data_IF_332841499184
#
_entry.id   IF_332841499184
#
_cell.length_a   1.000
_cell.length_b   1.000
_cell.length_c   1.000
_cell.angle_alpha   90.00
_cell.angle_beta   90.00
_cell.angle_gamma   90.00
#
_symmetry.space_group_name_H-M   'P 1'
#
loop_
_entity.id
_entity.type
_entity.pdbx_description
1 polymer ?
#
# COMPACT_ATOMS: atom_id res chain seq x y z
N UNK A 1 0.47 -18.00 39.66
CA UNK A 1 0.39 -19.21 39.08
C UNK A 1 -0.82 -19.20 38.43
N UNK A 2 -0.51 -18.59 37.19
CA UNK A 2 -1.53 -18.79 35.93
C UNK A 2 -1.59 -19.97 35.21
N UNK A 3 -3.06 -20.95 35.71
CA UNK A 3 -2.85 -22.03 34.69
C UNK A 3 -2.90 -22.03 33.16
N UNK A 4 -1.90 -22.55 32.59
CA UNK A 4 -2.03 -22.66 30.79
C UNK A 4 -2.40 -23.93 30.50
N UNK A 5 -4.35 -24.06 31.40
CA UNK A 5 -5.03 -24.79 29.89
C UNK A 5 -4.70 -24.92 28.98
N UNK A 6 -3.64 -25.55 28.09
CA UNK A 6 -3.63 -25.83 26.60
C UNK A 6 -5.48 -26.54 26.11
N UNK A 7 -6.14 -25.52 25.33
CA UNK A 7 -7.26 -26.01 25.57
C UNK A 7 -7.06 -27.13 24.33
N UNK A 8 -7.81 -28.43 23.86
CA UNK A 8 -8.07 -29.54 23.10
C UNK A 8 -7.68 -28.80 21.64
N UNK A 9 -7.97 -27.49 21.37
CA UNK A 9 -8.03 -26.62 19.87
C UNK A 9 -6.81 -26.56 19.92
N UNK A 10 -6.60 -25.55 20.98
CA UNK A 10 -4.51 -25.72 21.10
C UNK A 10 -3.45 -26.55 20.68
N UNK A 11 -4.03 -27.61 21.19
CA UNK A 11 -3.28 -28.88 20.92
C UNK A 11 -3.08 -29.48 19.80
N UNK A 12 -4.46 -29.70 19.31
CA UNK A 12 -4.86 -29.61 17.75
C UNK A 12 -3.96 -28.66 16.49
N UNK A 13 -4.35 -27.27 16.93
CA UNK A 13 -3.40 -26.47 15.90
C UNK A 13 -1.97 -26.77 15.97
N UNK A 14 -1.40 -27.00 17.20
CA UNK A 14 0.14 -26.88 17.20
C UNK A 14 0.63 -28.46 16.81
N UNK A 15 -0.49 -29.29 16.69
CA UNK A 15 -0.18 -30.52 16.44
C UNK A 15 -0.34 -30.41 14.63
N UNK A 16 -1.54 -30.22 14.15
CA UNK A 16 -2.17 -29.77 13.05
C UNK A 16 -0.34 -28.41 12.24
N UNK A 17 0.45 -27.68 13.22
CA UNK A 17 1.47 -26.72 11.91
C UNK A 17 2.62 -27.94 12.55
N UNK A 18 2.31 -28.92 13.28
CA UNK A 18 3.62 -29.61 13.37
C UNK A 18 3.84 -30.77 12.26
N UNK A 19 2.80 -31.28 11.97
CA UNK A 19 2.53 -32.56 11.14
C UNK A 19 2.40 -31.98 9.63
N UNK A 20 1.61 -30.87 9.67
CA UNK A 20 1.70 -30.49 7.70
C UNK A 20 1.91 -28.70 7.52
N UNK A 21 2.18 -27.69 8.42
CA UNK A 21 2.63 -26.29 8.80
C UNK A 21 3.80 -26.97 8.27
N UNK A 22 4.59 -27.26 8.96
CA UNK A 22 5.95 -27.66 8.68
C UNK A 22 6.46 -27.49 7.23
N UNK A 23 6.11 -28.79 6.42
CA UNK A 23 6.53 -28.96 4.88
C UNK A 23 5.53 -27.85 4.07
N UNK A 24 4.23 -27.10 4.27
CA UNK A 24 3.63 -25.94 3.51
C UNK A 24 4.84 -25.14 3.95
N UNK A 25 5.49 -24.81 4.72
CA UNK A 25 6.30 -23.33 4.97
C UNK A 25 7.38 -24.00 4.14
N UNK A 26 8.01 -25.17 4.42
CA UNK A 26 9.40 -25.59 3.49
C UNK A 26 8.82 -25.48 2.15
N UNK A 27 7.72 -25.66 1.71
CA UNK A 27 7.75 -25.47 0.00
C UNK A 27 7.33 -23.91 -0.05
N UNK A 28 6.71 -23.43 0.73
CA UNK A 28 6.72 -21.55 0.97
C UNK A 28 8.32 -21.05 0.70
N UNK A 29 8.74 -21.42 1.62
CA UNK A 29 10.73 -21.37 1.37
C UNK A 29 11.27 -21.45 -0.19
N UNK A 30 10.80 -22.90 -0.36
CA UNK A 30 11.28 -23.12 -1.88
C UNK A 30 10.81 -21.79 -2.71
N UNK A 31 9.82 -21.61 -2.75
CA UNK A 31 9.21 -21.16 -3.63
C UNK A 31 9.46 -19.74 -3.95
N UNK A 32 10.02 -18.94 -2.77
CA UNK A 32 10.78 -17.58 -2.28
C UNK A 32 12.09 -18.14 -2.55
N UNK A 33 13.04 -18.92 -2.81
CA UNK A 33 14.21 -19.41 -2.57
C UNK A 33 14.76 -19.11 -4.43
N UNK A 34 13.03 -19.72 -4.85
CA UNK A 34 13.77 -20.08 -6.46
C UNK A 34 12.97 -18.97 -6.90
N UNK A 35 12.12 -17.53 -6.49
CA UNK A 35 12.23 -16.28 -6.74
C UNK A 35 13.27 -15.57 -6.77
N UNK A 36 13.67 -15.45 -5.88
CA UNK A 36 14.70 -14.97 -5.47
C UNK A 36 15.91 -15.17 -6.12
N UNK A 37 16.23 -16.53 -6.86
CA UNK A 37 17.23 -16.89 -7.70
C UNK A 37 17.07 -16.63 -9.04
N UNK A 38 15.51 -16.74 -9.40
CA UNK A 38 15.20 -15.95 -10.80
C UNK A 38 15.67 -14.50 -10.89
N UNK A 39 15.23 -13.58 -9.77
CA UNK A 39 15.60 -12.56 -10.20
C UNK A 39 16.94 -12.21 -9.68
N UNK A 40 17.70 -12.54 -9.26
CA UNK A 40 19.34 -11.95 -9.24
C UNK A 40 20.44 -12.17 -10.33
N UNK A 41 19.62 -13.30 -11.02
CA UNK A 41 19.88 -13.54 -12.50
C UNK A 41 19.26 -12.24 -13.41
N UNK A 42 18.79 -11.74 -13.48
CA UNK A 42 17.88 -10.86 -13.62
C UNK A 42 18.53 -9.08 -13.73
N UNK A 43 19.92 -9.25 -13.00
CA UNK A 43 20.65 -8.05 -13.12
C UNK A 43 20.71 -7.67 -14.30
N UNK A 44 20.45 -6.31 -14.85
CA UNK A 44 20.39 -6.03 -16.46
C UNK A 44 21.66 -4.49 -16.26
N UNK A 45 22.48 -4.84 -17.25
CA UNK A 45 22.45 -3.44 -17.60
C UNK A 45 22.00 -3.16 -19.11
N UNK A 46 21.51 -2.56 -19.11
CA UNK A 46 20.46 -2.15 -20.33
C UNK A 46 21.75 -1.30 -21.07
N UNK A 47 22.75 -1.79 -21.76
CA UNK A 47 24.14 -1.71 -22.59
C UNK A 47 23.47 -1.77 -23.81
N UNK A 48 22.59 -3.04 -24.14
CA UNK A 48 22.21 -3.46 -25.48
C UNK A 48 21.49 -4.53 -25.69
N UNK A 49 20.98 -4.04 -27.29
CA UNK A 49 19.68 -4.19 -27.82
C UNK A 49 19.42 -5.64 -27.46
N UNK A 50 20.73 -6.48 -27.44
CA UNK A 50 20.32 -7.62 -26.71
C UNK A 50 19.46 -8.33 -25.07
N UNK A 51 20.17 -7.33 -24.20
CA UNK A 51 19.84 -7.45 -23.38
C UNK A 51 18.21 -6.57 -23.43
N UNK A 52 18.14 -5.58 -23.52
CA UNK A 52 16.39 -5.26 -23.59
C UNK A 52 15.88 -6.30 -24.36
N UNK A 53 15.95 -6.85 -24.82
CA UNK A 53 15.36 -7.84 -25.72
C UNK A 53 15.09 -9.28 -24.03
N UNK A 54 16.30 -9.48 -24.08
CA UNK A 54 16.08 -10.39 -22.83
C UNK A 54 15.50 -9.96 -21.76
N UNK A 55 15.23 -8.49 -21.51
CA UNK A 55 14.43 -8.03 -20.42
C UNK A 55 12.97 -8.41 -21.05
N UNK A 56 12.75 -8.21 -21.57
CA UNK A 56 11.10 -8.27 -22.43
C UNK A 56 10.46 -9.75 -22.45
N UNK A 57 11.60 -10.74 -22.69
CA UNK A 57 11.40 -11.93 -22.83
C UNK A 57 11.05 -12.56 -21.01
N UNK A 58 10.90 -11.79 -20.74
CA UNK A 58 10.61 -11.80 -18.74
C UNK A 58 9.03 -11.60 -18.37
N UNK A 59 8.49 -10.35 -19.36
CA UNK A 59 7.15 -9.92 -19.49
C UNK A 59 5.78 -11.32 -20.51
N UNK A 60 4.99 -11.62 -20.22
CA UNK A 60 4.29 -12.11 -20.75
C UNK A 60 3.47 -11.53 -21.75
N UNK A 61 3.63 -10.08 -22.00
CA UNK A 61 3.45 -8.88 -23.13
C UNK A 61 2.89 -9.37 -24.25
N UNK A 62 2.71 -9.41 -25.02
CA UNK A 62 2.16 -9.68 -26.74
C UNK A 62 3.14 -9.41 -27.11
N UNK A 63 3.72 -9.53 -28.13
CA UNK A 63 5.24 -9.42 -29.00
C UNK A 63 4.92 -8.49 -29.82
N UNK A 64 3.48 -7.74 -30.33
CA UNK A 64 3.55 -6.81 -31.30
C UNK A 64 2.85 -5.88 -30.24
N UNK A 65 2.89 -5.96 -28.76
CA UNK A 65 2.53 -5.08 -28.37
C UNK A 65 3.72 -4.16 -27.30
N UNK A 66 3.47 -2.61 -27.78
CA UNK A 66 4.40 -1.62 -26.98
C UNK A 66 3.87 -1.23 -25.68
N UNK A 67 4.01 -1.08 -24.67
CA UNK A 67 3.43 -1.29 -23.18
C UNK A 67 4.26 -0.04 -22.63
N UNK A 68 3.08 1.11 -22.80
CA UNK A 68 4.48 2.04 -21.68
C UNK A 68 3.31 2.72 -20.32
N UNK A 69 2.39 2.36 -20.54
CA UNK A 69 1.39 2.37 -19.15
C UNK A 69 1.49 2.02 -17.74
N UNK A 70 2.81 1.80 -17.28
CA UNK A 70 2.60 1.29 -16.04
C UNK A 70 1.67 2.17 -14.73
N UNK A 71 1.99 2.95 -15.16
CA UNK A 71 0.88 4.11 -14.55
C UNK A 71 -0.38 3.32 -13.96
N UNK A 72 -0.95 3.40 -15.19
CA UNK A 72 -2.87 2.73 -15.25
C UNK A 72 -2.15 1.12 -14.49
N UNK A 73 -1.75 0.36 -14.74
CA UNK A 73 -0.82 -1.04 -14.44
C UNK A 73 -0.33 -1.73 -14.68
N UNK A 74 0.98 -1.57 -13.94
CA UNK A 74 2.24 -2.56 -14.18
C UNK A 74 1.83 -3.81 -14.55
N UNK A 75 3.03 -4.70 -15.66
CA UNK A 75 3.26 -6.04 -16.50
C UNK A 75 3.98 -6.70 -14.71
N UNK A 76 3.92 -7.48 -14.77
CA UNK A 76 4.33 -8.90 -13.52
C UNK A 76 5.26 -9.83 -14.54
N UNK A 77 6.40 -9.75 -14.08
CA UNK A 77 7.68 -10.37 -14.68
C UNK A 77 7.25 -11.97 -14.21
N UNK A 78 8.03 -12.81 -15.55
CA UNK A 78 7.70 -14.41 -15.05
C UNK A 78 8.00 -15.31 -14.24
N UNK A 79 9.11 -14.59 -13.43
CA UNK A 79 9.27 -15.19 -11.98
C UNK A 79 8.19 -15.18 -10.81
N UNK A 80 7.74 -13.53 -10.96
CA UNK A 80 6.43 -13.33 -9.84
C UNK A 80 5.05 -14.07 -10.34
N UNK A 81 4.88 -14.29 -11.53
CA UNK A 81 3.98 -14.64 -12.37
C UNK A 81 4.24 -16.48 -11.72
N UNK A 82 5.28 -17.10 -11.80
CA UNK A 82 5.31 -18.74 -11.52
C UNK A 82 5.49 -18.82 -10.31
N UNK A 83 6.07 -17.51 -9.26
CA UNK A 83 5.58 -18.04 -8.08
C UNK A 83 4.24 -18.29 -7.49
N UNK A 84 3.72 -16.93 -8.05
CA UNK A 84 2.22 -16.68 -7.54
C UNK A 84 0.99 -17.65 -8.29
N UNK A 85 1.69 -18.35 -9.28
CA UNK A 85 0.91 -19.86 -9.45
C UNK A 85 1.44 -20.60 -8.36
N UNK A 86 2.44 -21.11 -8.07
CA UNK A 86 2.83 -22.15 -7.27
C UNK A 86 2.84 -21.73 -5.54
N UNK A 87 2.13 -20.42 -4.96
CA UNK A 87 1.37 -20.33 -3.80
C UNK A 87 -0.14 -20.56 -4.10
N UNK A 88 -0.35 -20.22 -5.34
CA UNK A 88 -1.95 -20.71 -5.44
C UNK A 88 -2.17 -22.33 -4.87
N UNK A 89 -1.27 -22.74 -5.92
CA UNK A 89 -1.60 -24.63 -5.67
C UNK A 89 -1.00 -25.21 -4.16
N UNK A 90 -0.44 -24.13 -3.54
CA UNK A 90 0.55 -24.49 -2.31
C UNK A 90 -1.16 -24.46 -1.25
N UNK A 91 -1.56 -23.52 -1.66
CA UNK A 91 -3.02 -22.85 -1.10
C UNK A 91 -4.21 -24.61 -1.52
N UNK A 92 -4.20 -24.68 -2.56
CA UNK A 92 -4.94 -25.89 -2.85
C UNK A 92 -4.79 -27.18 -2.03
N UNK A 93 -3.34 -27.53 -2.03
CA UNK A 93 -3.15 -28.53 -0.99
C UNK A 93 -3.69 -28.95 0.27
N UNK A 94 -3.95 -27.81 1.08
CA UNK A 94 -4.45 -28.15 2.30
C UNK A 94 -5.13 -27.14 2.51
N UNK A 95 -6.61 -26.74 1.84
CA UNK A 95 -7.12 -25.52 2.31
C UNK A 95 -7.92 -25.34 3.29
N UNK A 96 -7.92 -25.99 4.31
CA UNK A 96 -8.17 -25.81 5.86
C UNK A 96 -7.13 -24.80 6.88
N UNK A 97 -5.43 -24.91 6.16
CA UNK A 97 -4.67 -24.16 6.59
C UNK A 97 -4.88 -22.72 6.08
N UNK A 98 -5.54 -22.71 5.12
CA UNK A 98 -5.33 -21.26 4.44
C UNK A 98 -6.42 -20.26 5.31
N UNK A 99 -7.39 -20.71 6.10
CA UNK A 99 -8.08 -20.24 6.73
C UNK A 99 -7.60 -19.87 8.39
N UNK A 100 -7.59 -21.64 8.56
CA UNK A 100 -7.10 -21.76 10.28
C UNK A 100 -5.89 -21.60 10.88
N UNK A 101 -4.76 -21.90 9.23
CA UNK A 101 -3.43 -22.22 9.98
C UNK A 101 -2.52 -20.59 10.15
N UNK A 102 -1.68 -20.70 10.82
CA UNK A 102 -0.80 -19.49 11.45
C UNK A 102 0.05 -19.30 9.86
N UNK A 103 0.02 -20.19 9.45
CA UNK A 103 1.19 -20.68 8.24
C UNK A 103 1.14 -19.25 6.81
N UNK A 104 0.18 -19.24 6.79
CA UNK A 104 -0.30 -17.67 5.75
C UNK A 104 0.00 -16.44 6.12
N UNK A 105 -0.39 -16.48 7.42
CA UNK A 105 -0.11 -15.48 8.33
C UNK A 105 1.80 -15.26 8.90
N UNK A 106 2.43 -15.92 9.03
CA UNK A 106 4.00 -15.68 9.14
C UNK A 106 4.16 -15.42 7.89
N UNK A 107 3.98 -15.83 6.80
CA UNK A 107 4.27 -15.46 5.21
C UNK A 107 3.73 -14.14 4.96
N UNK A 108 3.23 -13.56 5.57
CA UNK A 108 2.11 -12.27 4.93
C UNK A 108 2.99 -11.15 6.09
N UNK A 109 3.56 -11.50 7.34
CA UNK A 109 4.32 -10.49 8.10
C UNK A 109 5.73 -10.77 7.60
N UNK A 110 5.89 -11.86 7.02
CA UNK A 110 7.69 -11.29 5.80
C UNK A 110 7.67 -10.71 5.04
N UNK A 111 6.05 -10.71 4.15
CA UNK A 111 6.27 -9.60 3.87
C UNK A 111 6.00 -7.96 3.27
N UNK A 112 5.51 -8.05 4.76
CA UNK A 112 5.03 -6.78 5.87
C UNK A 112 6.36 -6.24 6.07
N UNK A 113 7.28 -6.99 6.39
CA UNK A 113 8.61 -6.77 6.89
C UNK A 113 9.46 -6.34 5.66
N UNK A 114 9.48 -6.58 4.46
CA UNK A 114 9.87 -6.26 3.51
C UNK A 114 9.32 -5.09 2.87
N UNK A 115 8.01 -5.04 3.04
CA UNK A 115 7.55 -3.78 2.47
C UNK A 115 7.87 -2.46 3.68
N UNK A 116 7.50 -2.80 4.41
CA UNK A 116 8.61 -1.86 5.30
C UNK A 116 9.61 -1.49 5.04
N UNK A 117 10.18 -1.77 5.24
CA UNK A 117 11.76 -1.81 4.87
C UNK A 117 11.87 -1.04 3.64
N UNK A 118 11.37 -1.35 3.02
CA UNK A 118 11.39 -0.95 1.52
C UNK A 118 10.58 0.56 1.29
N UNK A 119 9.64 1.04 2.36
CA UNK A 119 9.03 2.03 2.54
C UNK A 119 9.73 2.93 4.00
N UNK A 120 10.70 2.08 4.67
CA UNK A 120 11.34 3.06 5.53
C UNK A 120 10.38 3.39 6.42
N UNK A 121 9.54 2.65 7.01
CA UNK A 121 8.50 3.10 8.06
C UNK A 121 8.71 1.38 8.81
N UNK A 122 7.79 1.42 10.13
CA UNK A 122 7.81 0.00 10.92
C UNK A 122 6.50 -0.67 10.40
N UNK A 123 7.08 -1.96 10.59
CA UNK A 123 5.84 -3.56 10.03
C UNK A 123 4.68 -2.72 10.80
N UNK A 124 4.38 -2.05 12.10
CA UNK A 124 3.36 -2.27 12.65
C UNK A 124 2.05 -0.75 12.11
N UNK A 125 3.40 0.03 11.82
CA UNK A 125 2.30 1.14 10.80
C UNK A 125 1.73 0.60 9.46
N UNK A 126 2.38 -0.60 8.91
CA UNK A 126 1.86 -0.67 7.51
C UNK A 126 0.65 -1.80 7.60
N UNK A 127 -0.49 -1.65 7.06
CA UNK A 127 -1.68 -2.37 6.45
C UNK A 127 -1.25 -3.13 4.88
N UNK A 128 -1.69 -3.90 4.73
CA UNK A 128 -1.82 -5.10 3.42
C UNK A 128 -3.17 -4.98 3.11
N UNK A 129 -3.38 -4.10 1.86
CA UNK A 129 -4.75 -3.57 1.17
C UNK A 129 -5.28 -4.32 -0.10
N UNK A 130 -5.70 -3.64 -0.99
CA UNK A 130 -5.89 -4.33 -2.45
C UNK A 130 -5.64 -3.43 -3.13
N UNK A 131 -5.60 -1.88 -2.48
CA UNK A 131 -4.91 -0.95 -3.62
C UNK A 131 -4.45 0.46 -2.95
N UNK A 132 -4.54 1.38 -3.83
CA UNK A 132 -4.14 2.83 -2.87
C UNK A 132 -6.00 3.04 -2.71
N UNK A 133 -6.83 3.44 -3.59
CA UNK A 133 -8.02 3.47 -3.48
C UNK A 133 -9.03 2.61 -2.05
N UNK A 134 -8.40 1.67 -1.80
CA UNK A 134 -9.14 0.93 -0.35
C UNK A 134 -8.29 1.66 0.86
N UNK A 135 -7.17 2.43 0.51
CA UNK A 135 -6.44 2.71 1.70
C UNK A 135 -6.92 4.10 1.81
N UNK A 136 -7.58 5.04 1.07
CA UNK A 136 -7.95 6.20 0.81
C UNK A 136 -9.72 5.74 1.15
N UNK A 137 -10.46 5.08 0.85
CA UNK A 137 -11.16 4.64 1.56
C UNK A 137 -11.40 4.51 3.19
N UNK A 138 -10.80 3.64 3.79
CA UNK A 138 -10.26 3.44 5.39
C UNK A 138 -9.99 4.61 5.95
N UNK A 139 -8.98 5.94 5.15
CA UNK A 139 -9.11 7.47 6.16
C UNK A 139 -10.31 7.65 5.81
N UNK A 140 -10.82 7.93 4.85
CA UNK A 140 -12.19 8.78 4.34
C UNK A 140 -13.32 8.21 5.41
N UNK A 141 -13.42 7.15 5.28
CA UNK A 141 -14.86 6.75 6.29
C UNK A 141 -14.04 6.97 7.84
N UNK A 142 -12.95 6.42 8.20
CA UNK A 142 -12.50 6.48 9.72
C UNK A 142 -12.21 8.05 9.70
N UNK A 143 -12.33 8.62 9.07
CA UNK A 143 -11.81 10.19 9.72
C UNK A 143 -13.33 11.02 10.61
N UNK A 144 -13.58 11.28 11.74
CA UNK A 144 -14.71 11.66 12.38
C UNK A 144 -14.88 13.19 11.39
N UNK A 145 -14.92 13.55 9.98
CA UNK A 145 -14.92 14.79 9.44
C UNK A 145 -16.70 15.40 9.59
N UNK A 146 -17.02 16.23 9.90
CA UNK A 146 -18.03 17.34 9.95
C UNK A 146 -18.50 18.51 9.12
N UNK A 147 -19.74 19.18 9.58
CA UNK A 147 -19.60 20.08 8.53
C UNK A 147 -18.68 21.52 9.29
N UNK A 148 -18.27 22.52 8.69
CA UNK A 148 -17.00 23.02 8.79
C UNK A 148 -15.84 22.45 8.44
N UNK A 149 -15.75 21.36 8.77
CA UNK A 149 -14.10 20.44 8.18
C UNK A 149 -14.20 20.84 6.87
N UNK A 150 -12.37 20.91 6.60
CA UNK A 150 -12.59 20.71 5.00
C UNK A 150 -11.17 19.56 4.23
N UNK A 151 -11.72 18.95 3.17
CA UNK A 151 -10.55 18.30 2.82
C UNK A 151 -10.05 18.78 1.56
N UNK A 152 -9.04 19.21 1.36
CA UNK A 152 -8.30 20.11 0.47
C UNK A 152 -7.66 18.99 -0.92
N UNK A 153 -7.33 19.44 -1.85
CA UNK A 153 -6.96 18.20 -3.03
C UNK A 153 -6.24 19.30 -3.99
N UNK A 154 -4.95 18.65 -4.64
CA UNK A 154 -4.82 19.62 -6.29
C UNK A 154 -5.80 19.31 -6.92
N UNK A 155 -5.81 20.05 -8.10
CA UNK A 155 -7.03 19.41 -9.40
C UNK A 155 -6.07 18.40 -9.99
N UNK A 156 -4.91 17.96 -9.93
CA UNK A 156 -3.90 17.02 -10.33
C UNK A 156 -4.00 15.68 -9.57
N UNK A 157 -4.74 15.60 -8.33
CA UNK A 157 -5.04 14.43 -7.51
C UNK A 157 -6.16 13.49 -8.17
N UNK A 158 -5.83 12.16 -8.62
CA UNK A 158 -6.33 11.20 -8.90
C UNK A 158 -7.45 10.87 -8.44
N UNK A 159 -8.69 10.69 -9.17
CA UNK A 159 -9.94 9.80 -8.29
C UNK A 159 -9.98 9.30 -7.64
N UNK A 160 -9.36 8.31 -7.38
CA UNK A 160 -8.97 6.87 -6.71
C UNK A 160 -8.89 7.08 -5.20
N UNK A 161 -7.83 8.23 -5.36
CA UNK A 161 -7.95 8.85 -3.54
C UNK A 161 -9.23 10.31 -3.31
N UNK A 162 -9.84 10.74 -4.20
CA UNK A 162 -10.37 12.02 -3.72
C UNK A 162 -12.10 11.61 -3.53
N UNK A 163 -12.97 10.36 -4.58
CA UNK A 163 -14.01 9.86 -4.72
C UNK A 163 -14.88 9.55 -3.20
N UNK A 164 -14.11 9.25 -2.35
CA UNK A 164 -14.48 8.47 -1.03
C UNK A 164 -15.02 9.90 -0.08
N UNK A 165 -14.09 10.53 -0.77
CA UNK A 165 -14.64 12.04 0.28
C UNK A 165 -15.56 13.23 -0.12
N UNK A 166 -15.23 12.98 -1.82
CA UNK A 166 -17.20 13.65 -2.03
C UNK A 166 -17.66 12.74 -1.97
N UNK A 167 -18.28 11.70 -1.85
CA UNK A 167 -19.22 10.64 -1.61
C UNK A 167 -19.91 11.20 0.29
N UNK A 168 -18.61 11.34 0.96
CA UNK A 168 -18.96 11.17 2.21
C UNK A 168 -18.84 12.83 2.87
N UNK A 169 -18.54 13.57 2.19
CA UNK A 169 -18.90 14.93 1.79
C UNK A 169 -20.54 15.59 2.01
N UNK A 170 -21.14 14.73 0.79
CA UNK A 170 -22.19 14.89 1.35
C UNK A 170 -23.57 14.16 2.15
N UNK A 171 -22.87 13.51 2.87
CA UNK A 171 -23.68 12.51 3.96
C UNK A 171 -23.70 13.43 4.96
N UNK A 172 -22.00 13.81 5.10
CA UNK A 172 -21.77 14.41 6.42
C UNK A 172 -21.44 15.65 6.67
N UNK A 173 -21.32 16.28 5.75
CA UNK A 173 -21.64 17.96 5.61
C UNK A 173 -20.21 18.90 5.47
N UNK A 174 -19.26 17.79 5.96
CA UNK A 174 -17.94 18.98 5.22
C UNK A 174 -17.40 18.93 3.73
N UNK A 175 -16.62 20.04 3.18
CA UNK A 175 -16.17 20.46 2.27
C UNK A 175 -14.75 19.44 1.54
N UNK A 176 -15.19 18.91 0.48
CA UNK A 176 -13.91 18.49 0.06
C UNK A 176 -13.68 19.91 -1.20
N UNK A 177 -12.01 20.37 -1.36
CA UNK A 177 -12.12 21.62 -1.95
C UNK A 177 -10.87 21.35 -2.93
N UNK A 178 -10.96 21.75 -4.02
CA UNK A 178 -9.61 21.59 -5.14
C UNK A 178 -9.28 22.76 -5.32
N UNK A 179 -7.91 22.94 -5.17
CA UNK A 179 -7.43 24.55 -5.73
C UNK A 179 -6.66 23.92 -6.87
N UNK A 180 -6.63 24.54 -8.65
CA UNK A 180 -6.38 24.80 -9.21
C UNK A 180 -4.49 24.61 -9.25
N UNK A 181 -4.10 23.73 -10.19
CA UNK A 181 -2.74 23.61 -10.37
C UNK A 181 -1.84 23.95 -11.60
N UNK A 182 -0.67 25.02 -11.81
CA UNK A 182 -1.08 25.57 -12.97
C UNK A 182 0.03 24.27 -14.07
N UNK A 183 -0.83 23.24 -14.95
CA UNK A 183 -0.19 22.12 -15.07
C UNK A 183 0.64 22.53 -16.36
N UNK A 184 0.60 23.71 -16.91
CA UNK A 184 1.56 24.19 -17.38
C UNK A 184 2.80 24.15 -17.52
N UNK A 185 2.96 24.87 -16.31
CA UNK A 185 4.13 25.24 -15.67
C UNK A 185 4.77 24.22 -15.18
N UNK A 186 4.33 23.00 -14.89
CA UNK A 186 4.82 22.18 -13.85
C UNK A 186 6.12 21.54 -14.06
N UNK A 187 6.77 22.08 -15.07
CA UNK A 187 8.58 21.21 -15.52
C UNK A 187 8.90 22.79 -15.06
N UNK A 188 9.01 23.66 -14.61
CA UNK A 188 9.12 25.04 -14.63
C UNK A 188 9.60 25.19 -12.88
N UNK A 189 8.03 24.29 -12.08
CA UNK A 189 8.06 24.87 -11.07
C UNK A 189 9.55 24.43 -9.94
N UNK A 190 10.01 25.40 -9.17
CA UNK A 190 11.02 24.71 -8.24
C UNK A 190 10.30 24.01 -7.16
N UNK A 191 10.78 23.47 -6.23
CA UNK A 191 10.36 23.00 -4.83
C UNK A 191 9.46 24.13 -3.85
N UNK A 192 10.18 25.25 -3.87
CA UNK A 192 9.87 26.38 -3.11
C UNK A 192 8.33 26.90 -3.42
N UNK A 193 8.28 26.42 -4.74
CA UNK A 193 7.00 26.88 -5.55
C UNK A 193 6.08 26.03 -5.40
N UNK A 194 6.28 24.80 -5.69
CA UNK A 194 5.33 23.70 -5.17
C UNK A 194 5.06 23.71 -4.03
N UNK A 195 5.95 23.95 -3.02
CA UNK A 195 5.37 24.06 -1.59
C UNK A 195 5.06 25.28 -0.85
N UNK A 196 4.65 26.66 -1.33
CA UNK A 196 4.01 27.36 -1.67
C UNK A 196 2.42 27.55 -2.41
N UNK A 197 2.66 27.03 -3.48
CA UNK A 197 1.32 26.56 -4.14
C UNK A 197 -0.36 26.01 -2.95
N UNK A 198 0.68 24.78 -2.07
CA UNK A 198 0.18 23.99 -1.23
C UNK A 198 -0.13 24.93 -0.23
N UNK A 199 0.45 25.54 0.77
CA UNK A 199 0.20 26.55 1.60
C UNK A 199 -0.83 27.30 1.53
N UNK A 200 -0.48 28.24 0.29
CA UNK A 200 -1.83 29.32 -0.17
C UNK A 200 -2.96 28.70 -0.46
N UNK A 201 -2.98 27.51 -0.59
CA UNK A 201 -4.33 26.77 -0.96
C UNK A 201 -5.09 26.53 0.39
N UNK A 202 -4.41 26.48 1.64
CA UNK A 202 -4.54 25.92 3.29
C UNK A 202 -5.36 27.18 3.59
N UNK A 203 -7.17 26.67 4.26
CA UNK A 203 -7.74 27.67 5.08
C UNK A 203 -7.60 27.24 6.28
N UNK A 204 -8.49 28.12 7.07
CA UNK A 204 -8.60 27.86 8.72
C UNK A 204 -9.43 26.64 8.85
N UNK A 205 -10.21 26.20 7.88
CA UNK A 205 -11.07 24.98 7.94
C UNK A 205 -10.15 23.97 7.03
N UNK A 206 -9.12 23.73 6.33
CA UNK A 206 -8.67 22.79 6.22
C UNK A 206 -7.98 21.97 7.54
N UNK A 207 -8.58 20.92 7.46
CA UNK A 207 -7.55 19.38 8.22
C UNK A 207 -7.08 18.75 7.63
N UNK A 208 -7.84 18.32 6.58
CA UNK A 208 -6.86 17.09 5.99
C UNK A 208 -6.45 17.97 4.23
N UNK A 209 -4.70 17.34 3.94
CA UNK A 209 -4.54 17.30 2.76
C UNK A 209 -4.21 16.37 2.48
N UNK A 210 -4.49 16.15 0.92
CA UNK A 210 -3.62 15.13 0.19
C UNK A 210 -3.07 15.43 -1.16
N UNK A 211 -1.99 14.93 -1.05
CA UNK A 211 -0.79 15.25 -1.98
C UNK A 211 -0.52 13.84 -2.49
N UNK A 212 -0.22 14.02 -3.78
CA UNK A 212 -0.12 12.78 -4.68
C UNK A 212 1.65 12.82 -4.40
N UNK A 213 2.82 11.77 -4.46
CA UNK A 213 3.71 11.96 -4.02
C UNK A 213 4.16 12.03 -5.64
N UNK A 214 4.00 11.35 -6.79
CA UNK A 214 4.33 11.81 -8.11
C UNK A 214 2.67 11.63 -8.81
N UNK A 215 2.18 12.63 -9.45
CA UNK A 215 1.09 12.86 -9.72
C UNK A 215 1.14 12.49 -10.95
N UNK A 216 -0.14 11.50 -11.44
CA UNK A 216 -0.22 10.57 -12.69
C UNK A 216 -0.89 11.75 -14.34
N UNK A 217 -1.39 13.04 -13.87
CA UNK A 217 -1.05 13.67 -14.96
C UNK A 217 0.00 14.04 -15.58
N UNK A 218 1.15 14.59 -15.07
CA UNK A 218 2.31 15.27 -15.65
C UNK A 218 3.58 14.93 -14.95
N UNK A 219 3.52 13.35 -14.10
CA UNK A 219 4.62 12.95 -13.58
C UNK A 219 5.63 13.35 -12.83
N UNK A 220 5.28 14.62 -12.33
CA UNK A 220 5.64 15.70 -10.99
C UNK A 220 5.60 14.69 -10.11
N UNK A 221 7.09 14.78 -9.37
CA UNK A 221 7.42 14.57 -8.37
C UNK A 221 6.90 15.53 -6.80
N UNK A 222 6.23 15.79 -6.33
CA UNK A 222 6.06 16.51 -5.16
C UNK A 222 6.84 16.70 -3.97
N UNK A 223 7.68 17.79 -3.34
CA UNK A 223 7.91 17.68 -2.22
C UNK A 223 7.20 17.64 -0.86
N UNK A 224 7.12 16.10 -0.64
CA UNK A 224 5.81 16.16 0.25
C UNK A 224 6.32 16.06 2.01
N UNK A 225 7.65 15.47 2.14
CA UNK A 225 8.13 16.58 3.45
C UNK A 225 7.90 17.66 3.24
N UNK A 226 8.40 18.86 2.97
CA UNK A 226 8.16 20.17 3.17
C UNK A 226 7.06 20.51 2.58
N UNK A 227 5.92 20.08 1.82
CA UNK A 227 4.69 20.54 2.15
C UNK A 227 4.31 20.18 3.50
N UNK A 228 4.40 18.94 3.63
CA UNK A 228 3.69 18.57 5.17
C UNK A 228 3.83 19.25 6.37
N UNK A 229 5.30 19.46 6.09
CA UNK A 229 5.57 20.45 7.57
C UNK A 229 5.38 21.77 7.39
N UNK A 230 5.13 22.45 6.34
CA UNK A 230 4.94 24.00 5.99
C UNK A 230 3.64 23.83 6.09
N UNK A 231 2.40 22.92 5.70
CA UNK A 231 1.19 23.30 5.93
C UNK A 231 0.56 23.07 7.78
N UNK A 232 1.64 21.80 8.21
CA UNK A 232 1.23 21.93 9.53
C UNK A 232 1.19 22.88 10.53
N UNK A 233 2.42 24.12 9.94
CA UNK A 233 2.55 25.49 10.39
C UNK A 233 1.15 26.27 10.24
N UNK A 234 0.23 26.34 8.78
CA UNK A 234 -0.92 26.67 8.77
C UNK A 234 -2.05 25.45 9.51
N UNK A 235 -2.16 24.74 10.49
CA UNK A 235 -3.12 24.06 11.18
C UNK A 235 -3.43 23.16 10.60
N UNK A 236 -3.00 22.93 9.22
CA UNK A 236 -3.62 21.24 8.42
C UNK A 236 -3.47 20.07 9.98
N UNK A 237 -4.51 19.67 10.20
CA UNK A 237 -4.36 18.33 11.35
C UNK A 237 -4.20 17.03 10.50
N UNK A 238 -4.05 17.17 9.24
CA UNK A 238 -3.98 15.51 8.61
C UNK A 238 -3.22 15.92 7.37
N UNK A 239 -2.22 15.20 7.37
CA UNK A 239 -1.71 15.14 5.41
C UNK A 239 -1.26 13.55 5.49
N UNK A 240 -2.28 13.68 4.12
CA UNK A 240 -2.36 12.13 3.37
C UNK A 240 -1.55 12.19 2.00
N UNK A 241 -0.91 11.09 1.70
CA UNK A 241 -0.41 11.03 0.50
C UNK A 241 -0.52 9.61 -0.33
N UNK A 242 -0.92 9.97 -2.00
CA UNK A 242 -1.55 9.54 -2.72
C UNK A 242 0.03 8.97 -2.95
N UNK A 243 0.83 7.88 -2.89
CA UNK A 243 1.65 6.99 -3.24
C UNK A 243 1.80 5.84 -4.17
N UNK A 244 0.72 5.53 -5.09
CA UNK A 244 0.37 5.05 -6.28
C UNK A 244 1.52 5.02 -7.37
N UNK A 245 1.87 6.10 -7.65
CA UNK A 245 2.66 6.42 -9.00
C UNK A 245 4.52 6.40 -8.39
N UNK A 246 4.67 6.29 -6.53
CA UNK A 246 5.97 6.42 -6.39
C UNK A 246 6.83 5.75 -6.30
N UNK A 247 5.93 4.51 -5.27
CA UNK A 247 7.08 3.35 -4.63
C UNK A 247 7.17 2.17 -5.89
N UNK A 248 8.44 1.77 -6.42
CA UNK A 248 9.14 1.51 -7.11
C UNK A 248 9.80 2.22 -8.61
N UNK A 249 8.89 3.47 -8.25
CA UNK A 249 9.65 4.51 -9.18
C UNK A 249 10.93 5.39 -8.65
N UNK A 250 10.49 5.80 -7.56
CA UNK A 250 11.39 6.57 -6.88
C UNK A 250 11.82 6.10 -5.18
N UNK A 251 13.03 6.68 -4.69
CA UNK A 251 13.24 6.08 -3.72
C UNK A 251 11.89 7.11 -2.75
N UNK A 252 11.62 6.18 -1.74
CA UNK A 252 10.49 6.71 -1.11
C UNK A 252 10.94 6.19 0.73
N UNK A 253 10.98 7.61 1.39
CA UNK A 253 10.99 7.52 3.00
C UNK A 253 10.08 7.97 3.55
N UNK A 254 9.06 6.82 4.19
CA UNK A 254 7.63 7.62 5.06
C UNK A 254 8.36 8.30 6.12
N UNK A 255 9.02 7.46 6.70
CA UNK A 255 9.44 7.63 8.50
C UNK A 255 10.07 8.68 8.62
N UNK A 256 10.80 9.53 7.28
CA UNK A 256 10.95 10.84 7.76
C UNK A 256 10.24 12.14 6.98
N UNK A 257 9.08 11.29 6.48
CA UNK A 257 8.05 12.24 5.57
C UNK A 257 7.47 13.48 6.18
N UNK A 258 7.43 13.25 8.00
CA UNK A 258 5.96 13.96 8.17
C UNK A 258 4.70 13.70 8.25
N UNK A 259 4.53 12.51 7.30
CA UNK A 259 2.64 12.23 6.96
C UNK A 259 2.04 11.19 7.99
N UNK A 260 0.85 11.53 7.75
CA UNK A 260 -0.11 10.76 8.62
C UNK A 260 -0.57 8.86 8.19
N UNK A 261 -1.06 9.62 6.66
CA UNK A 261 -1.09 8.35 6.07
C UNK A 261 -0.56 8.10 4.97
N UNK A 262 -0.22 7.18 3.94
CA UNK A 262 0.70 6.85 2.88
C UNK A 262 -0.18 5.49 2.30
N UNK A 263 -0.85 5.65 0.81
CA UNK A 263 -1.44 4.44 0.48
C UNK A 263 -0.42 4.40 -1.08
N UNK A 264 -0.25 3.07 -1.29
CA UNK A 264 0.09 2.92 -2.39
C UNK A 264 -0.21 1.44 -3.27
N UNK A 265 0.01 1.40 -4.16
CA UNK A 265 -0.55 0.29 -5.32
C UNK A 265 0.93 -0.71 -5.92
N UNK A 266 1.22 -1.86 -4.97
CA UNK A 266 2.30 -2.41 -5.99
C UNK A 266 2.72 -2.97 -7.03
N UNK A 267 1.49 -3.37 -7.33
CA UNK A 267 0.88 -3.84 -8.77
C UNK A 267 1.26 -3.04 -10.09
N UNK A 268 1.42 -1.24 -9.74
CA UNK A 268 2.34 -0.96 -10.54
C UNK A 268 3.67 -0.97 -10.87
N UNK A 269 4.43 -0.13 -10.40
CA UNK A 269 5.92 0.46 -10.72
C UNK A 269 6.78 -0.93 -9.69
N UNK A 270 6.10 -1.01 -8.94
CA UNK A 270 6.90 -2.56 -7.92
C UNK A 270 6.62 -4.03 -8.80
N UNK A 271 5.53 -3.98 -9.68
CA UNK A 271 5.44 -5.21 -10.29
C UNK A 271 4.97 -5.98 -9.74
N UNK A 272 4.19 -6.12 -8.53
CA UNK A 272 3.59 -7.41 -7.80
C UNK A 272 2.33 -8.02 -8.73
N UNK A 273 1.94 -8.93 -8.05
CA UNK A 273 0.33 -9.32 -8.69
C UNK A 273 -0.62 -8.16 -8.34
N UNK A 274 -1.36 -8.31 -9.07
CA UNK A 274 -3.32 -7.29 -8.68
C UNK A 274 -3.38 -8.19 -7.57
N UNK A 275 -4.17 -6.90 -7.30
CA UNK A 275 -5.28 -6.91 -6.12
C UNK A 275 -4.08 -6.51 -4.60
N UNK A 276 -3.08 -6.05 -4.73
CA UNK A 276 -2.08 -6.20 -3.89
C UNK A 276 -2.11 -4.23 -3.46
N UNK A 277 -2.05 -3.96 -2.52
CA UNK A 277 -2.01 -2.48 -2.24
C UNK A 277 -1.38 -2.55 -0.63
N UNK A 278 -0.84 -1.38 -0.12
CA UNK A 278 -0.15 -1.02 0.83
C UNK A 278 -0.62 0.04 1.74
N UNK A 279 -0.84 0.30 3.28
CA UNK A 279 -1.47 1.80 3.33
C UNK A 279 -0.68 2.02 5.20
N UNK A 280 0.38 2.76 5.19
CA UNK A 280 0.81 3.49 5.81
C UNK A 280 -0.01 4.19 6.94
N UNK A 281 -0.06 4.01 8.18
CA UNK A 281 -0.86 4.87 8.91
C UNK A 281 -0.07 4.96 9.89
N UNK A 282 0.58 6.16 10.72
CA UNK A 282 1.33 6.77 11.57
C UNK A 282 0.49 6.42 13.24
N UNK A 283 1.48 5.85 14.03
CA UNK A 283 0.95 6.10 15.25
C UNK A 283 -0.43 6.65 16.07
N UNK A 284 0.10 8.49 15.70
CA UNK A 284 -0.81 9.09 16.35
C UNK A 284 -2.17 9.01 15.74
N UNK A 285 -1.85 8.59 14.36
CA UNK A 285 -3.72 8.74 13.45
C UNK A 285 -4.48 7.19 13.73
N UNK A 286 -3.81 6.27 14.15
CA UNK A 286 -4.29 5.05 14.51
C UNK A 286 -5.37 5.07 15.81
N UNK A 287 -4.55 5.94 16.79
CA UNK A 287 -5.13 6.17 17.82
C UNK A 287 -6.76 6.85 17.79
N UNK A 288 -7.38 7.52 16.67
CA UNK A 288 -8.53 8.28 16.22
C UNK A 288 -8.79 7.41 15.33
N UNK A 289 -8.56 6.53 14.33
CA UNK A 289 -9.38 5.97 13.42
C UNK A 289 -9.96 4.16 13.79
N UNK A 290 -11.08 4.24 13.67
CA UNK A 290 -12.03 3.33 14.81
C UNK A 290 -11.39 2.25 13.28
N UNK A 291 -11.44 1.01 13.41
CA UNK A 291 -11.54 -0.55 12.99
C UNK A 291 -12.51 -0.36 12.12
N UNK A 292 -12.45 -0.45 10.61
CA UNK A 292 -13.11 -0.38 9.38
C UNK A 292 -13.58 -2.16 10.03
N UNK A 293 -12.95 -3.05 10.29
CA UNK A 293 -13.64 -4.41 9.56
C UNK A 293 -13.57 -4.92 10.93
N UNK A 294 -14.52 -5.82 11.68
CA UNK A 294 -14.82 -6.64 13.04
C UNK A 294 -14.57 -8.29 12.30
N UNK A 295 -13.98 -9.05 12.62
CA UNK A 295 -13.59 -10.48 11.70
C UNK A 295 -14.64 -11.27 13.04
N UNK A 296 -13.75 -11.29 13.94
CA UNK A 296 -14.39 -12.13 15.73
C UNK A 296 -13.87 -11.02 17.10
N UNK A 297 -14.68 -11.91 17.98
CA UNK A 297 -14.12 -11.19 19.10
C UNK A 297 -12.60 -11.17 19.51
N UNK A 298 -12.21 -12.27 19.21
CA UNK A 298 -10.76 -12.44 19.24
C UNK A 298 -9.63 -11.77 18.57
N UNK A 299 -10.18 -11.30 17.26
CA UNK A 299 -9.47 -10.56 16.81
C UNK A 299 -8.97 -8.99 16.98
N UNK A 300 -8.48 -8.63 18.18
CA UNK A 300 -8.37 -8.04 19.20
C UNK A 300 -7.00 -7.35 18.94
N UNK A 301 -6.08 -7.22 17.76
CA UNK A 301 -4.76 -7.24 17.74
C UNK A 301 -4.98 -5.20 17.65
N UNK A 302 -4.70 -4.68 18.69
CA UNK A 302 -5.44 -3.65 19.14
C UNK A 302 -3.85 -2.81 18.86
N UNK A 303 -4.34 -1.62 18.19
CA UNK A 303 -3.20 -0.38 17.57
C UNK A 303 -2.44 -0.62 17.44
N UNK A 304 -2.39 -1.52 15.79
CA UNK A 304 -1.39 -1.83 15.25
C UNK A 304 -2.22 -1.33 13.18
N UNK A 305 -2.05 -1.22 12.22
CA UNK A 305 -2.37 -1.01 10.95
C UNK A 305 -3.04 -2.20 10.75
N UNK A 306 -2.58 -2.75 11.01
CA UNK A 306 -3.41 -4.50 10.88
C UNK A 306 -4.84 -4.64 10.95
N UNK A 307 -5.48 -3.62 11.95
CA UNK A 307 -7.08 -2.95 12.34
C UNK A 307 -7.19 -2.72 10.85
N UNK A 308 -6.59 -1.91 10.02
CA UNK A 308 -7.34 -1.49 8.39
C UNK A 308 -7.46 -3.00 7.19
N UNK A 309 -6.88 -4.29 7.44
CA UNK A 309 -6.31 -4.90 6.76
C UNK A 309 -7.93 -5.89 7.18
N UNK A 310 -8.76 -6.43 6.43
CA UNK A 310 -9.91 -7.59 6.11
C UNK A 310 -9.63 -8.07 6.80
N UNK A 311 -10.25 -9.26 6.58
CA UNK A 311 -11.54 -9.93 6.03
C UNK A 311 -10.73 -11.48 6.38
N UNK A 312 -11.89 -12.35 6.43
CA UNK A 312 -11.34 -13.53 6.96
C UNK A 312 -11.16 -14.59 5.97
N UNK A 313 -11.24 -14.15 4.86
CA UNK A 313 -10.38 -14.82 3.79
C UNK A 313 -10.31 -14.10 2.54
N UNK A 314 -8.99 -14.06 2.19
CA UNK A 314 -7.99 -13.32 1.09
C UNK A 314 -7.45 -14.06 0.37
N UNK A 315 -7.10 -13.06 -0.86
CA UNK A 315 -6.44 -13.82 -2.39
C UNK A 315 -4.43 -14.01 -1.27
N UNK A 316 -4.40 -14.55 -0.42
CA UNK A 316 -3.11 -14.71 0.02
C UNK A 316 -1.96 -15.14 -0.68
N UNK A 317 -2.18 -15.88 -2.03
CA UNK A 317 -1.17 -16.00 -3.00
C UNK A 317 -1.17 -14.92 -3.75
N UNK A 318 -1.63 -13.44 -3.52
CA UNK A 318 -1.25 -12.68 -4.28
C UNK A 318 -0.49 -11.64 -3.41
N UNK A 319 0.00 -11.87 -2.29
CA UNK A 319 0.68 -10.95 -1.23
C UNK A 319 2.18 -11.48 -0.86
#
# INVERSE_FOLDING_TARGET
MTDTCSSRRGFLKALAMGAVGAPILGRAQALEAALTSSLDGLSFRADSVSAVRRLRDQYLLSPDLIYLNHASIGTVPRPVVDAHIGYLELCETHPSLYVWGDVWRVLAEGVRAQAAALLKCEADDLAITHNTTEGFNVLAHGLPLSAGDEVLFSSINHAGAAVAWDTLAERRGFTVRRFPFPVERGAELTQEELVALHVQAVRPETRVLVIPHVDNMIGLRHPVREIAAAVRDRGVEYVFVDGAQSVGMIPVDIGSAGVDAYATSPHKWVQSPKGLGLLYVSEALRSQLPRMWHKTAESRMGGTARDYEDYSTRAWPAV
#
